data_IF_889448543900
#
_entry.id   IF_889448543900
#
_cell.length_a   1.000
_cell.length_b   1.000
_cell.length_c   1.000
_cell.angle_alpha   90.00
_cell.angle_beta   90.00
_cell.angle_gamma   90.00
#
_symmetry.space_group_name_H-M   'P 1'
#
loop_
_entity.id
_entity.type
_entity.pdbx_description
1 polymer ?
#
# COMPACT_ATOMS: atom_id res chain seq x y z
N UNK A 1 35.19 18.07 28.87
CA UNK A 1 33.74 17.75 29.42
C UNK A 1 33.47 16.66 28.15
N UNK A 2 33.44 15.30 28.34
CA UNK A 2 32.56 14.09 27.42
C UNK A 2 31.78 13.98 27.70
N UNK A 3 30.44 14.21 26.62
CA UNK A 3 29.00 13.65 26.51
C UNK A 3 29.03 12.50 27.12
N UNK A 4 28.90 11.65 28.22
CA UNK A 4 28.35 10.21 28.75
C UNK A 4 27.50 9.65 27.58
N UNK A 5 28.01 9.20 26.16
CA UNK A 5 26.93 8.22 25.79
C UNK A 5 25.56 8.06 26.47
N UNK A 6 24.81 8.40 26.48
CA UNK A 6 23.35 8.14 27.42
C UNK A 6 22.70 6.87 26.48
N UNK A 7 22.85 6.20 27.89
CA UNK A 7 22.46 4.83 27.19
C UNK A 7 20.80 4.43 26.65
N UNK A 8 20.18 4.52 25.19
CA UNK A 8 18.89 4.64 24.79
C UNK A 8 18.05 3.15 25.19
N UNK A 9 17.48 3.16 25.95
CA UNK A 9 16.28 2.00 25.97
C UNK A 9 15.38 2.01 24.72
N UNK A 10 15.00 0.73 24.04
CA UNK A 10 14.01 0.92 23.09
C UNK A 10 13.03 0.50 23.78
N UNK A 11 11.87 0.77 23.55
CA UNK A 11 10.51 0.87 23.81
C UNK A 11 9.56 -0.44 23.21
N UNK A 12 8.52 -1.25 23.57
CA UNK A 12 7.62 -1.48 22.37
C UNK A 12 6.56 -0.99 22.34
N UNK A 13 6.26 -0.29 22.86
CA UNK A 13 4.83 0.80 22.68
C UNK A 13 5.24 2.26 23.50
N UNK A 14 4.55 3.15 23.34
CA UNK A 14 4.70 4.49 23.94
C UNK A 14 2.82 5.37 23.78
N UNK A 15 2.57 5.75 24.99
CA UNK A 15 1.59 6.48 24.58
C UNK A 15 1.78 8.15 24.27
N UNK A 16 1.20 8.58 23.46
CA UNK A 16 1.50 9.88 22.64
C UNK A 16 0.24 10.67 23.22
N UNK A 17 0.88 11.56 24.58
CA UNK A 17 -0.28 12.64 25.03
C UNK A 17 -1.08 13.23 24.47
N UNK A 18 -0.98 13.64 23.37
CA UNK A 18 -1.70 14.78 22.26
C UNK A 18 -2.88 14.05 21.59
N UNK A 19 -2.70 12.60 21.35
CA UNK A 19 -3.90 11.69 21.03
C UNK A 19 -4.62 10.92 21.94
N UNK A 20 -3.57 10.92 22.81
CA UNK A 20 -4.23 10.29 24.28
C UNK A 20 -4.18 8.31 23.32
N UNK A 21 -3.38 8.14 22.61
CA UNK A 21 -3.22 6.61 21.78
C UNK A 21 -2.07 6.37 21.98
N UNK A 22 -1.65 4.63 22.16
CA UNK A 22 -0.21 3.97 22.57
C UNK A 22 0.38 3.95 20.54
N UNK A 23 0.76 3.98 20.69
CA UNK A 23 1.51 3.42 19.20
C UNK A 23 2.88 2.49 19.70
N UNK A 24 2.84 1.38 18.61
CA UNK A 24 4.04 0.11 18.65
C UNK A 24 5.16 0.55 17.18
N UNK A 25 5.88 -0.14 17.11
CA UNK A 25 6.40 -0.75 15.94
C UNK A 25 5.50 -1.12 14.90
N UNK A 26 5.45 -0.84 13.67
CA UNK A 26 4.52 -1.44 12.64
C UNK A 26 3.38 -0.53 12.72
N UNK A 27 3.14 0.09 13.15
CA UNK A 27 2.09 1.28 13.43
C UNK A 27 1.97 1.90 12.10
N UNK A 28 1.10 2.67 11.50
CA UNK A 28 1.19 4.41 10.27
C UNK A 28 0.84 5.29 11.37
N UNK A 29 1.76 6.34 11.09
CA UNK A 29 0.84 7.82 12.05
C UNK A 29 1.53 8.89 11.09
N UNK A 30 0.16 9.86 11.59
CA UNK A 30 0.43 11.19 11.23
C UNK A 30 1.48 12.26 11.51
N UNK A 31 2.01 12.31 11.33
CA UNK A 31 3.52 13.61 11.74
C UNK A 31 3.02 15.20 11.01
N UNK A 32 3.51 16.35 11.73
CA UNK A 32 3.10 17.27 11.86
C UNK A 32 3.88 17.85 10.93
N UNK A 33 3.52 18.58 10.03
CA UNK A 33 4.40 19.38 9.06
C UNK A 33 5.46 20.52 9.59
N UNK A 34 6.93 20.84 9.17
CA UNK A 34 7.83 21.57 9.54
C UNK A 34 6.58 23.15 9.05
N UNK A 35 6.01 22.83 7.46
CA UNK A 35 4.94 23.91 6.81
C UNK A 35 4.09 23.56 7.20
N UNK A 36 2.53 24.26 8.30
CA UNK A 36 1.61 24.35 8.08
C UNK A 36 0.72 24.32 7.30
N UNK A 37 0.93 24.78 6.08
CA UNK A 37 0.17 24.56 4.99
C UNK A 37 0.11 23.37 4.25
N UNK A 38 1.23 22.25 4.62
CA UNK A 38 1.48 21.36 3.99
C UNK A 38 0.70 19.93 4.90
N UNK A 39 -0.26 19.31 4.02
CA UNK A 39 -0.54 17.86 4.83
C UNK A 39 0.13 17.41 5.89
N UNK A 40 -0.20 16.45 6.84
CA UNK A 40 0.41 16.12 7.78
C UNK A 40 0.83 14.70 6.75
N UNK A 41 2.11 14.50 7.68
CA UNK A 41 3.34 13.46 7.03
C UNK A 41 2.59 12.47 7.47
N UNK A 42 3.08 11.21 6.39
CA UNK A 42 2.58 10.02 7.03
C UNK A 42 3.90 9.08 6.98
N UNK A 43 3.96 8.50 8.03
CA UNK A 43 5.43 7.57 8.41
C UNK A 43 4.55 5.54 9.31
N UNK A 44 5.58 4.82 9.20
CA UNK A 44 5.29 4.14 9.54
C UNK A 44 6.88 4.15 10.65
N UNK A 45 6.11 3.78 11.95
CA UNK A 45 7.31 3.68 13.10
C UNK A 45 7.74 2.18 12.82
N UNK A 46 8.99 2.29 13.08
CA UNK A 46 10.25 1.24 12.96
C UNK A 46 10.64 0.59 14.25
N UNK A 47 10.85 2.15 15.02
CA UNK A 47 11.50 1.51 16.28
C UNK A 47 11.23 3.05 17.34
N UNK A 48 10.83 2.58 18.41
CA UNK A 48 10.51 3.44 19.74
C UNK A 48 11.46 3.23 20.57
N UNK A 49 12.82 4.34 20.92
CA UNK A 49 13.40 4.78 22.07
C UNK A 49 13.15 6.17 23.14
N UNK A 50 13.77 5.73 24.17
CA UNK A 50 13.88 6.55 24.75
C UNK A 50 15.08 7.00 25.49
N UNK A 51 15.44 8.46 26.12
CA UNK A 51 16.41 8.43 26.67
C UNK A 51 16.63 7.90 28.18
N UNK A 52 17.70 7.83 29.07
CA UNK A 52 17.89 6.74 30.12
C UNK A 52 16.84 7.25 31.09
N UNK A 53 16.62 8.52 30.88
CA UNK A 53 15.44 9.14 32.26
C UNK A 53 14.19 8.98 31.92
N UNK A 54 13.41 8.53 30.46
CA UNK A 54 12.72 8.33 29.84
C UNK A 54 11.76 9.47 29.62
N UNK A 55 12.32 10.65 30.07
CA UNK A 55 11.72 11.71 29.31
C UNK A 55 11.55 12.23 27.84
N UNK A 56 12.74 11.97 27.52
CA UNK A 56 12.57 12.24 25.86
C UNK A 56 12.25 10.79 25.27
N UNK A 57 10.80 10.57 24.48
CA UNK A 57 10.90 9.45 23.80
C UNK A 57 10.76 9.97 21.91
N UNK A 58 11.49 9.45 21.06
CA UNK A 58 12.06 9.49 19.68
C UNK A 58 11.50 8.19 19.00
N UNK A 59 10.92 8.63 17.91
CA UNK A 59 10.29 7.67 17.02
C UNK A 59 11.65 7.45 15.69
N UNK A 60 12.11 6.62 15.85
CA UNK A 60 12.24 6.13 14.07
C UNK A 60 11.81 5.55 12.98
N UNK A 61 11.06 6.28 12.04
CA UNK A 61 10.31 5.90 11.18
C UNK A 61 10.72 5.69 9.87
N UNK A 62 9.88 5.10 9.47
CA UNK A 62 10.04 5.17 7.61
C UNK A 62 9.39 6.02 6.92
N UNK A 63 9.45 6.95 6.01
CA UNK A 63 8.55 7.57 5.49
C UNK A 63 7.77 7.21 4.43
N UNK A 64 6.75 7.86 4.45
CA UNK A 64 5.68 7.32 2.63
C UNK A 64 5.61 8.84 2.39
N UNK A 65 5.92 9.01 1.02
CA UNK A 65 5.41 9.88 0.40
C UNK A 65 4.27 10.14 -0.45
N UNK A 66 3.86 11.21 -0.52
CA UNK A 66 2.29 11.59 -1.05
C UNK A 66 2.95 12.02 -2.76
N UNK A 67 2.14 11.64 -3.60
CA UNK A 67 2.01 11.96 -5.03
C UNK A 67 3.02 12.89 -5.56
N UNK A 68 2.43 13.85 -4.32
CA UNK A 68 2.93 15.62 -4.64
C UNK A 68 4.35 15.34 -4.56
N UNK A 69 4.68 15.06 -3.05
CA UNK A 69 5.80 15.22 -2.96
C UNK A 69 7.55 14.47 -3.23
N UNK A 70 6.71 13.47 -4.77
CA UNK A 70 7.32 12.84 -5.30
C UNK A 70 8.05 13.57 -6.50
N UNK A 71 9.47 13.21 -7.18
CA UNK A 71 10.16 14.24 -7.76
C UNK A 71 9.43 14.07 -9.13
N UNK A 72 8.56 12.86 -9.69
CA UNK A 72 8.29 13.08 -10.84
C UNK A 72 6.86 13.33 -10.83
N UNK A 73 6.16 13.65 -9.19
CA UNK A 73 4.66 14.59 -8.98
C UNK A 73 3.70 13.91 -9.13
N UNK A 74 1.88 14.32 -8.94
CA UNK A 74 0.99 13.41 -9.00
C UNK A 74 0.83 13.65 -10.67
N UNK A 75 0.04 11.99 -10.76
CA UNK A 75 -0.09 11.44 -11.96
C UNK A 75 -1.39 11.16 -11.92
N UNK A 76 -2.38 11.14 -13.14
CA UNK A 76 -3.81 10.71 -12.98
C UNK A 76 -4.18 9.77 -12.90
N UNK A 77 -3.39 8.73 -12.53
CA UNK A 77 -3.59 7.40 -12.29
C UNK A 77 -3.61 7.16 -10.80
N UNK A 78 -2.75 8.14 -10.20
CA UNK A 78 -3.07 8.15 -8.52
C UNK A 78 -3.97 8.50 -8.31
N UNK A 79 -4.31 7.46 -6.58
CA UNK A 79 -5.67 7.59 -5.90
C UNK A 79 -5.19 9.20 -4.97
N UNK A 80 -6.64 9.31 -4.32
CA UNK A 80 -6.53 10.24 -3.70
C UNK A 80 -5.69 10.18 -2.54
N UNK A 81 -6.37 8.87 -1.65
CA UNK A 81 -5.59 8.30 -0.69
C UNK A 81 -3.91 7.81 -1.13
N UNK A 82 -3.14 7.69 -1.90
CA UNK A 82 -2.10 6.91 -2.65
C UNK A 82 -0.67 7.49 -1.74
N UNK A 83 -0.10 6.83 -1.58
CA UNK A 83 1.43 6.98 -0.53
C UNK A 83 2.32 5.80 -0.99
N UNK A 84 4.02 6.24 -1.35
CA UNK A 84 4.31 5.50 -1.46
C UNK A 84 5.71 5.40 -0.59
N UNK A 85 5.84 3.92 -0.42
CA UNK A 85 6.78 3.52 0.56
C UNK A 85 8.17 3.73 0.62
N UNK A 86 8.93 4.78 1.11
CA UNK A 86 10.20 5.66 0.53
C UNK A 86 11.13 4.59 1.29
N UNK A 87 12.09 4.78 0.69
CA UNK A 87 13.30 4.18 1.16
C UNK A 87 14.40 5.24 2.78
N UNK A 88 13.19 6.56 2.65
CA UNK A 88 14.17 7.50 3.50
C UNK A 88 13.60 7.53 5.13
N UNK A 89 14.88 6.94 5.80
CA UNK A 89 14.31 6.93 7.13
C UNK A 89 15.22 8.25 8.03
N UNK A 90 14.24 8.30 9.45
CA UNK A 90 14.58 9.60 10.11
C UNK A 90 14.42 9.17 11.73
N UNK A 91 14.80 10.45 12.52
CA UNK A 91 14.68 10.15 13.44
C UNK A 91 13.35 11.45 13.87
N UNK A 92 12.45 11.29 14.68
CA UNK A 92 11.67 12.02 15.03
C UNK A 92 11.07 12.02 16.61
N UNK A 93 10.77 13.20 17.36
CA UNK A 93 9.96 13.21 18.15
C UNK A 93 9.07 12.68 18.36
N UNK A 94 8.56 12.18 19.55
CA UNK A 94 7.24 11.54 19.66
C UNK A 94 5.69 12.51 19.61
N UNK A 95 6.53 13.39 20.26
CA UNK A 95 5.35 14.41 20.20
C UNK A 95 4.87 15.24 19.25
N UNK A 96 5.19 15.48 18.18
CA UNK A 96 5.33 15.32 16.54
C UNK A 96 4.15 14.78 15.95
N UNK A 97 3.69 13.41 16.45
CA UNK A 97 2.66 12.44 16.02
C UNK A 97 1.24 13.01 16.25
N UNK A 98 0.54 13.65 15.09
CA UNK A 98 -0.91 13.70 15.27
C UNK A 98 -2.50 12.86 15.43
N UNK A 99 -1.47 11.87 14.82
CA UNK A 99 -2.56 10.21 14.79
C UNK A 99 -1.99 9.62 14.49
N UNK A 100 -3.15 8.08 14.65
CA UNK A 100 -2.40 7.04 14.24
C UNK A 100 -3.60 6.92 12.55
N UNK A 101 -2.99 6.11 11.97
CA UNK A 101 -3.49 6.43 10.36
C UNK A 101 -3.64 4.81 10.10
N UNK A 102 -3.43 4.06 8.75
CA UNK A 102 -3.90 2.92 8.47
C UNK A 102 -3.08 3.25 6.46
N UNK A 103 -1.83 2.46 6.76
CA UNK A 103 -1.69 2.34 5.17
C UNK A 103 -1.34 0.65 4.29
N UNK A 104 -2.91 0.25 3.60
CA UNK A 104 -3.53 -0.38 3.02
C UNK A 104 -2.40 -1.02 2.08
N UNK A 105 -2.45 -2.42 2.15
CA UNK A 105 -2.43 -2.71 0.66
C UNK A 105 -3.36 -2.05 -0.48
N UNK A 106 -2.93 -2.08 -2.01
CA UNK A 106 -3.73 -1.87 -2.60
C UNK A 106 -4.81 -2.76 -2.54
N UNK A 107 -4.74 -4.04 -3.03
CA UNK A 107 -6.14 -5.17 -2.83
C UNK A 107 -6.61 -4.98 -1.47
N UNK A 108 -6.13 -4.61 -0.25
CA UNK A 108 -7.08 -4.23 1.09
C UNK A 108 -7.91 -3.02 0.60
N UNK A 109 -7.27 -2.33 0.44
CA UNK A 109 -8.15 -1.22 0.00
C UNK A 109 -9.59 -0.68 -0.86
N UNK A 110 -8.85 -2.00 -1.59
CA UNK A 110 -9.81 -1.54 -3.19
C UNK A 110 -11.22 -2.63 -2.31
N UNK A 111 -11.26 -3.55 -0.89
CA UNK A 111 -12.16 -3.95 -0.47
C UNK A 111 -12.70 -3.31 0.73
N UNK A 112 -12.65 -1.75 1.34
CA UNK A 112 -13.23 -1.52 2.12
C UNK A 112 -14.47 -0.87 1.66
N UNK A 113 -15.73 -0.88 2.56
CA UNK A 113 -16.89 -0.50 2.30
C UNK A 113 -17.02 1.36 2.06
N UNK A 114 -16.12 1.65 2.79
CA UNK A 114 -15.95 3.29 2.92
C UNK A 114 -14.89 3.75 3.61
N UNK A 115 -13.82 4.72 2.34
CA UNK A 115 -12.44 5.15 2.90
C UNK A 115 -12.69 6.75 3.75
N UNK A 116 -12.01 6.01 4.84
CA UNK A 116 -11.89 7.24 5.99
C UNK A 116 -10.77 8.35 5.47
N UNK A 117 -10.62 9.28 6.73
CA UNK A 117 -9.55 10.25 6.60
C UNK A 117 -8.19 9.70 6.78
N UNK A 118 -8.20 8.79 7.69
CA UNK A 118 -7.33 8.31 7.86
C UNK A 118 -6.94 6.64 6.93
N UNK A 119 -7.81 6.23 6.25
CA UNK A 119 -7.06 5.51 5.41
C UNK A 119 -6.46 5.95 4.20
N UNK A 120 -5.16 5.04 3.92
CA UNK A 120 -4.51 5.51 2.95
C UNK A 120 -4.08 3.81 2.12
N UNK A 121 -3.53 3.91 1.16
CA UNK A 121 -3.32 2.30 0.42
C UNK A 121 -1.56 2.65 -0.65
N UNK A 122 -0.94 1.45 -0.11
CA UNK A 122 0.32 1.80 -0.95
C UNK A 122 0.65 0.68 -1.77
N UNK A 123 0.74 0.99 -3.29
CA UNK A 123 1.53 -0.23 -4.01
C UNK A 123 2.77 -0.13 -4.91
N UNK A 124 3.73 1.03 -4.72
CA UNK A 124 4.59 1.44 -4.66
C UNK A 124 5.85 1.56 -3.45
N UNK A 125 6.81 0.53 -3.88
CA UNK A 125 8.19 1.28 -3.25
C UNK A 125 8.99 2.69 -4.03
N UNK A 126 9.42 3.75 -3.64
CA UNK A 126 10.07 4.78 -4.05
C UNK A 126 11.02 4.69 -3.23
N UNK A 127 11.87 5.15 -4.69
CA UNK A 127 13.62 5.93 -4.31
C UNK A 127 13.48 7.13 -3.96
N UNK A 128 13.66 7.72 -3.15
CA UNK A 128 13.68 9.00 -2.35
C UNK A 128 14.80 9.87 -3.01
N UNK A 129 16.08 9.45 -3.18
CA UNK A 129 17.34 9.90 -4.41
C UNK A 129 16.85 10.28 -5.46
N UNK A 130 16.78 9.27 -6.04
CA UNK A 130 16.71 8.91 -7.62
C UNK A 130 14.89 8.82 -8.50
N UNK A 131 13.97 9.30 -7.36
CA UNK A 131 12.24 9.12 -8.00
C UNK A 131 12.10 7.54 -8.78
N UNK A 132 12.78 6.71 -8.53
CA UNK A 132 12.62 5.72 -8.91
C UNK A 132 11.35 5.02 -8.34
N UNK A 133 10.56 3.64 -8.88
CA UNK A 133 9.55 3.23 -8.26
C UNK A 133 9.52 1.60 -8.03
N UNK A 134 9.07 0.80 -7.48
CA UNK A 134 9.55 -0.49 -7.76
C UNK A 134 7.70 -0.83 -6.97
N UNK A 135 6.98 -1.32 -7.90
CA UNK A 135 7.67 -1.88 -9.65
C UNK A 135 7.31 -0.82 -10.39
N UNK A 136 8.60 -0.70 -11.36
CA UNK A 136 8.76 0.47 -12.32
C UNK A 136 7.58 0.22 -13.30
N UNK A 137 6.91 -0.43 -13.73
CA UNK A 137 5.67 -0.70 -14.59
C UNK A 137 4.93 -0.80 -13.86
N UNK A 138 3.49 -0.61 -14.18
CA UNK A 138 2.01 -1.13 -13.83
C UNK A 138 1.24 -1.15 -15.41
N UNK A 139 0.25 -1.92 -15.77
CA UNK A 139 -0.47 -2.17 -16.81
C UNK A 139 -1.42 -1.23 -16.09
N UNK A 140 -2.11 0.16 -16.67
CA UNK A 140 -3.72 0.39 -16.32
C UNK A 140 -4.30 0.75 -17.62
N UNK A 141 -5.41 0.30 -17.21
CA UNK A 141 -6.51 0.38 -19.04
C UNK A 141 -7.53 1.21 -18.19
N UNK A 142 -7.97 2.76 -18.56
CA UNK A 142 -9.05 2.84 -18.70
C UNK A 142 -10.23 1.99 -19.33
N UNK A 143 -11.28 1.85 -19.02
CA UNK A 143 -12.31 1.34 -19.66
C UNK A 143 -12.78 1.86 -21.11
N UNK A 144 -12.62 3.55 -20.98
CA UNK A 144 -13.03 4.54 -22.06
C UNK A 144 -11.65 4.06 -23.09
N UNK A 145 -10.77 4.40 -22.78
CA UNK A 145 -9.56 3.49 -23.60
C UNK A 145 -9.20 2.92 -24.07
N UNK A 146 -10.13 1.73 -23.89
CA UNK A 146 -10.15 0.68 -24.78
C UNK A 146 -11.43 -0.01 -24.94
N UNK A 147 -12.27 1.11 -25.58
CA UNK A 147 -13.64 1.04 -25.98
C UNK A 147 -14.50 0.37 -25.22
N UNK A 148 -14.31 0.54 -23.74
CA UNK A 148 -15.62 -0.16 -22.91
C UNK A 148 -15.99 0.66 -21.90
N UNK A 149 -17.31 0.37 -21.78
CA UNK A 149 -18.21 1.56 -20.64
C UNK A 149 -17.50 0.54 -19.22
N UNK A 150 -17.89 1.84 -17.97
CA UNK A 150 -17.56 1.26 -17.11
C UNK A 150 -18.37 0.00 -16.56
N UNK A 151 -19.84 0.29 -17.18
CA UNK A 151 -20.72 -0.97 -16.56
C UNK A 151 -20.21 -2.46 -17.43
N UNK A 152 -19.54 -2.05 -18.40
CA UNK A 152 -18.79 -3.56 -19.35
C UNK A 152 -17.84 -4.17 -19.05
N UNK A 153 -16.67 -2.73 -18.17
CA UNK A 153 -15.62 -3.03 -17.21
C UNK A 153 -15.91 -4.03 -15.83
N UNK A 154 -17.01 -3.59 -15.46
CA UNK A 154 -17.72 -4.20 -13.85
C UNK A 154 -17.73 -5.43 -14.18
N UNK A 155 -18.51 -6.01 -15.66
CA UNK A 155 -19.34 -7.60 -15.79
C UNK A 155 -18.12 -8.34 -16.22
N UNK A 156 -16.69 -8.12 -16.38
CA UNK A 156 -15.60 -8.54 -17.16
C UNK A 156 -15.28 -9.62 -15.63
N UNK A 157 -15.31 -11.01 -16.40
CA UNK A 157 -14.49 -12.14 -15.26
C UNK A 157 -13.17 -11.84 -15.61
N UNK A 158 -12.76 -11.80 -16.67
CA UNK A 158 -11.23 -12.11 -17.67
C UNK A 158 -11.71 -10.94 -18.38
N UNK A 159 -10.14 -9.98 -18.56
CA UNK A 159 -9.56 -8.56 -19.05
C UNK A 159 -8.57 -9.65 -20.07
N UNK A 160 -8.18 -9.54 -20.97
CA UNK A 160 -7.12 -9.46 -22.15
C UNK A 160 -7.01 -8.28 -22.74
N UNK A 161 -5.83 -7.72 -22.56
CA UNK A 161 -5.46 -6.47 -23.49
C UNK A 161 -5.14 -7.00 -25.06
N UNK A 162 -5.26 -5.97 -25.69
CA UNK A 162 -5.21 -6.47 -27.45
C UNK A 162 -3.75 -7.25 -27.91
N UNK A 163 -2.47 -6.89 -26.97
CA UNK A 163 -1.35 -7.13 -27.17
C UNK A 163 -1.28 -9.16 -26.80
N UNK A 164 -2.27 -9.36 -25.50
CA UNK A 164 -2.22 -10.47 -25.46
C UNK A 164 -3.16 -11.50 -26.01
N UNK A 165 -4.53 -11.09 -26.69
CA UNK A 165 -5.03 -11.49 -27.22
C UNK A 165 -4.61 -11.74 -28.80
N UNK A 166 -3.78 -11.53 -28.85
CA UNK A 166 -2.97 -11.95 -30.38
C UNK A 166 -2.34 -13.10 -30.16
N UNK A 167 -2.02 -13.07 -28.71
CA UNK A 167 -1.27 -14.57 -28.07
C UNK A 167 -2.12 -15.70 -28.25
N UNK A 168 -2.81 -15.93 -27.75
CA UNK A 168 -3.72 -16.98 -27.49
C UNK A 168 -4.73 -17.45 -28.61
N UNK A 169 -5.22 -16.56 -29.57
CA UNK A 169 -6.33 -16.89 -30.89
C UNK A 169 -5.81 -17.87 -31.99
N UNK A 170 -4.75 -18.27 -31.47
CA UNK A 170 -4.44 -19.81 -31.89
C UNK A 170 -5.10 -21.19 -31.60
N UNK A 171 -6.12 -21.23 -29.81
CA UNK A 171 -6.23 -22.48 -29.75
C UNK A 171 -7.71 -22.48 -29.06
N UNK A 172 -8.58 -21.49 -29.08
CA UNK A 172 -9.76 -21.04 -28.45
C UNK A 172 -10.30 -20.44 -29.15
N UNK A 173 -11.08 -20.70 -30.50
CA UNK A 173 -12.26 -20.40 -31.47
C UNK A 173 -13.00 -21.19 -31.27
N UNK A 174 -14.31 -20.69 -30.79
CA UNK A 174 -15.45 -21.52 -30.60
C UNK A 174 -15.67 -22.58 -29.07
N UNK A 175 -16.50 -22.33 -28.73
CA UNK A 175 -17.57 -22.74 -28.48
C UNK A 175 -18.34 -21.82 -27.46
N UNK A 176 -18.98 -21.16 -27.97
CA UNK A 176 -20.58 -21.14 -27.39
C UNK A 176 -21.78 -22.39 -27.70
N UNK A 177 -21.77 -23.00 -26.88
CA UNK A 177 -22.51 -23.76 -26.52
C UNK A 177 -22.77 -24.25 -25.04
N UNK A 178 -23.81 -23.74 -24.86
CA UNK A 178 -24.68 -23.76 -23.57
C UNK A 178 -25.28 -25.98 -23.67
N UNK A 179 -24.61 -26.69 -22.63
CA UNK A 179 -25.43 -27.56 -22.52
C UNK A 179 -24.19 -27.91 -20.72
N UNK A 180 -25.73 -27.59 -20.11
CA UNK A 180 -26.37 -28.77 -18.89
C UNK A 180 -25.87 -30.45 -18.79
N UNK A 181 -25.53 -30.07 -17.57
CA UNK A 181 -25.21 -31.14 -16.52
C UNK A 181 -25.63 -32.54 -17.09
N UNK A 182 -24.54 -33.59 -16.91
CA UNK A 182 -24.88 -34.52 -16.27
C UNK A 182 -24.19 -35.28 -15.65
N UNK A 183 -23.97 -35.88 -14.37
CA UNK A 183 -23.24 -36.58 -13.33
C UNK A 183 -23.60 -38.46 -14.41
N UNK A 184 -22.71 -39.18 -14.67
CA UNK A 184 -22.39 -40.71 -14.22
C UNK A 184 -21.29 -41.32 -14.69
N UNK A 185 -21.51 -42.03 -13.18
CA UNK A 185 -20.65 -43.21 -12.75
C UNK A 185 -19.13 -43.56 -13.86
N UNK A 186 -18.33 -44.22 -12.81
CA UNK A 186 -17.73 -45.14 -13.83
C UNK A 186 -17.41 -46.54 -12.32
N UNK A 187 -17.85 -47.60 -12.86
CA UNK A 187 -17.85 -49.08 -12.73
C UNK A 187 -17.27 -49.16 -13.34
N UNK A 188 -16.05 -50.26 -12.77
CA UNK A 188 -15.06 -50.84 -13.20
C UNK A 188 -14.80 -52.00 -14.54
N UNK A 189 -13.75 -52.70 -14.79
CA UNK A 189 -13.42 -54.09 -14.87
C UNK A 189 -11.73 -53.85 -15.79
N UNK A 190 -11.01 -54.48 -14.99
CA UNK A 190 -10.22 -55.72 -15.13
C UNK A 190 -9.28 -56.09 -16.18
N UNK A 191 -8.01 -56.34 -16.32
CA UNK A 191 -7.17 -57.32 -17.11
C UNK A 191 -6.05 -56.99 -16.49
N UNK A 192 -5.48 -57.73 -15.71
CA UNK A 192 -4.60 -59.34 -16.24
C UNK A 192 -3.22 -59.01 -17.01
N UNK A 193 -2.47 -59.23 -16.65
CA UNK A 193 -1.24 -60.51 -16.46
C UNK A 193 -0.53 -60.19 -15.23
#
# INVERSE_FOLDING_TARGET
MGKGRSTRRTLDSHTVKSINKAIRAGDCVLMRPSDTNKPSYVARVEKIESDSRGANVRVHVRWYYRPEESIGGRRQFHGSKEVFLSDHHDIQSADTIEGKCTVHSFKSYTKLDAVGNDDFFCRFEYNSSTGAFNPDRVAVFHPTCIDLSIEEAKKLEHFFCENCSSGERKKLNNSHAASRHSEAKVDGKRRRR
#
